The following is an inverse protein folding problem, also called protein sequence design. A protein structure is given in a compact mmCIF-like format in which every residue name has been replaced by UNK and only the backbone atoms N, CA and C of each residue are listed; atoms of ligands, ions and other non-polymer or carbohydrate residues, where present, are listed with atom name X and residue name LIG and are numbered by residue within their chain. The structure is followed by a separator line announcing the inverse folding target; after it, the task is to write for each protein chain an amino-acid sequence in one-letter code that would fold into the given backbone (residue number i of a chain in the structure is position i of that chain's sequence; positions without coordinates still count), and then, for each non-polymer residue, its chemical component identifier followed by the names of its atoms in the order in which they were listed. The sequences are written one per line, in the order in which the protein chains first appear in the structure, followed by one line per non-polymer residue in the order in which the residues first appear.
data_IF_781547662929
#
_entry.id   IF_781547662929
#
_cell.length_a   1.000
_cell.length_b   1.000
_cell.length_c   1.000
_cell.angle_alpha   90.00
_cell.angle_beta   90.00
_cell.angle_gamma   90.00
#
_symmetry.space_group_name_H-M   'P 1'
#
loop_
_entity.id
_entity.type
_entity.pdbx_description
1 polymer ?
#
# COMPACT_ATOMS: atom_id res chain seq x y z
N UNK A 1 27.83 2.63 31.73
CA UNK A 1 27.68 4.45 30.61
C UNK A 1 28.81 4.25 29.86
N UNK A 2 27.90 3.64 28.73
CA UNK A 2 26.99 4.67 27.74
C UNK A 2 27.81 5.23 26.28
N UNK A 3 27.79 4.45 25.08
CA UNK A 3 28.18 5.61 24.12
C UNK A 3 27.22 4.04 23.14
N UNK A 4 26.39 3.76 23.47
CA UNK A 4 25.47 2.88 22.42
C UNK A 4 24.37 3.10 22.50
N UNK A 5 24.08 4.47 23.25
CA UNK A 5 22.21 5.04 22.95
C UNK A 5 22.74 6.27 21.99
N UNK A 6 22.76 5.95 21.08
CA UNK A 6 22.62 7.29 19.69
C UNK A 6 22.86 6.34 18.36
N UNK A 7 21.99 5.35 18.78
CA UNK A 7 21.63 4.80 16.87
C UNK A 7 20.05 4.30 16.93
N UNK A 8 19.63 4.65 17.65
CA UNK A 8 18.08 4.34 17.31
C UNK A 8 17.59 5.28 15.98
N UNK A 9 18.87 4.72 15.03
CA UNK A 9 18.06 5.49 13.50
C UNK A 9 17.13 4.59 13.01
N UNK A 10 15.45 5.57 13.79
CA UNK A 10 14.42 4.93 13.72
C UNK A 10 14.09 3.94 12.31
N UNK A 11 14.90 3.40 11.35
CA UNK A 11 14.33 3.10 10.34
C UNK A 11 14.66 1.31 10.41
N UNK A 12 12.96 1.12 10.95
CA UNK A 12 12.43 0.35 11.05
C UNK A 12 12.08 -0.35 9.02
N UNK A 13 13.34 -1.42 8.79
CA UNK A 13 13.23 -1.72 7.55
C UNK A 13 11.94 -2.54 7.90
N UNK A 14 10.74 -1.87 6.79
CA UNK A 14 9.69 -2.83 6.73
C UNK A 14 10.14 -3.85 5.88
N UNK A 15 10.56 -5.32 6.47
CA UNK A 15 10.90 -6.46 5.59
C UNK A 15 9.54 -6.53 4.20
N UNK A 16 9.63 -5.78 3.20
CA UNK A 16 8.57 -5.82 2.26
C UNK A 16 8.21 -7.14 1.63
N UNK A 17 6.73 -7.29 2.08
CA UNK A 17 6.22 -8.55 1.48
C UNK A 17 6.01 -8.60 0.28
N UNK A 18 6.00 -10.01 -0.29
CA UNK A 18 5.90 -9.77 -1.30
C UNK A 18 4.15 -9.95 -2.14
N UNK A 19 3.69 -10.01 -0.97
CA UNK A 19 2.26 -9.73 -1.24
C UNK A 19 2.11 -7.87 -1.28
N UNK A 20 2.54 -6.87 -0.66
CA UNK A 20 2.41 -5.89 -0.22
C UNK A 20 2.94 -5.18 -1.75
N UNK A 21 4.32 -5.52 -1.99
CA UNK A 21 4.48 -5.29 -3.65
C UNK A 21 3.94 -5.75 -4.98
N UNK A 22 3.20 -6.78 -4.84
CA UNK A 22 2.11 -7.13 -5.43
C UNK A 22 0.63 -6.11 -5.26
N UNK A 23 0.07 -5.59 -4.08
CA UNK A 23 -0.92 -4.55 -4.08
C UNK A 23 -0.14 -3.25 -4.78
N UNK A 24 0.61 -2.63 -4.42
CA UNK A 24 1.21 -1.65 -4.98
C UNK A 24 1.44 -1.32 -6.25
N UNK A 25 2.13 -2.85 -7.01
CA UNK A 25 1.86 -2.83 -8.56
C UNK A 25 0.53 -2.91 -9.32
N UNK A 26 -0.21 -3.09 -8.62
CA UNK A 26 -1.68 -3.55 -8.89
C UNK A 26 -2.53 -2.47 -8.67
N UNK A 27 -1.78 -1.58 -7.63
CA UNK A 27 -2.66 0.05 -8.06
C UNK A 27 -2.04 0.95 -8.73
N UNK A 28 -0.53 0.84 -8.88
CA UNK A 28 0.56 1.48 -9.80
C UNK A 28 -0.42 1.30 -11.14
N UNK A 29 -0.82 0.07 -11.67
CA UNK A 29 -1.36 -0.63 -13.16
C UNK A 29 -3.04 0.31 -13.16
N UNK A 30 -3.63 0.53 -12.42
CA UNK A 30 -4.84 0.41 -12.30
C UNK A 30 -4.97 2.14 -12.25
N UNK A 31 -4.16 2.83 -12.03
CA UNK A 31 -3.98 4.50 -11.57
C UNK A 31 -4.46 5.07 -13.10
N UNK A 32 -3.42 4.08 -14.00
CA UNK A 32 -3.19 4.88 -15.33
C UNK A 32 -4.65 4.81 -16.46
N UNK A 33 -5.80 4.40 -15.73
CA UNK A 33 -6.57 3.90 -16.08
C UNK A 33 -8.19 4.31 -15.66
N UNK A 34 -8.10 4.22 -14.72
CA UNK A 34 -9.31 4.59 -13.05
C UNK A 34 -8.73 5.79 -12.35
N UNK A 35 -10.07 6.37 -11.93
CA UNK A 35 -9.88 7.37 -10.68
C UNK A 35 -10.07 6.91 -9.07
N UNK A 36 -10.81 5.76 -9.42
CA UNK A 36 -11.16 5.20 -7.68
C UNK A 36 -11.24 3.28 -8.31
N UNK A 37 -10.93 2.34 -7.25
CA UNK A 37 -11.32 0.68 -7.49
C UNK A 37 -11.39 0.38 -5.72
N UNK A 38 -12.67 -0.50 -5.85
CA UNK A 38 -12.85 -1.22 -4.33
C UNK A 38 -12.08 -1.87 -3.89
N UNK A 39 -11.61 -2.13 -2.28
CA UNK A 39 -10.66 -3.04 -1.82
C UNK A 39 -11.30 -4.25 -2.82
N UNK A 40 -12.26 -5.25 -2.78
CA UNK A 40 -12.42 -6.64 -3.27
C UNK A 40 -12.41 -6.58 -4.67
N UNK A 41 -12.91 -5.17 -5.48
CA UNK A 41 -12.15 -5.51 -6.89
C UNK A 41 -10.61 -5.31 -7.37
N UNK A 42 -9.80 -4.97 -6.31
CA UNK A 42 -8.35 -5.13 -6.71
C UNK A 42 -7.65 -6.38 -5.69
N UNK A 43 -8.67 -7.00 -4.49
CA UNK A 43 -8.33 -8.80 -3.70
C UNK A 43 -8.50 -9.24 -4.48
N UNK A 44 -9.31 -9.02 -5.96
CA UNK A 44 -9.77 -10.08 -6.91
C UNK A 44 -8.36 -10.20 -7.71
N UNK A 45 -8.16 -9.19 -8.29
CA UNK A 45 -7.53 -8.83 -9.09
C UNK A 45 -5.95 -9.61 -8.74
N UNK A 46 -5.78 -9.63 -7.61
CA UNK A 46 -3.93 -9.89 -7.53
C UNK A 46 -4.51 -11.02 -6.24
N UNK A 47 -5.35 -11.68 -6.23
CA UNK A 47 -5.86 -13.35 -5.81
C UNK A 47 -5.92 -13.47 -4.10
N UNK A 48 -6.21 -12.41 -3.50
CA UNK A 48 -6.31 -12.07 -2.19
C UNK A 48 -7.73 -11.90 -1.52
N UNK A 49 -7.56 -11.96 -0.08
CA UNK A 49 -8.21 -12.19 0.48
C UNK A 49 -8.61 -10.20 0.89
N UNK A 50 -10.16 -10.10 0.29
CA UNK A 50 -10.35 -8.35 1.01
C UNK A 50 -9.88 -7.83 2.19
N UNK A 51 -9.89 -9.01 3.28
CA UNK A 51 -10.02 -8.47 4.51
C UNK A 51 -7.81 -8.51 4.57
N UNK A 52 -7.33 -8.94 4.00
CA UNK A 52 -6.16 -9.18 4.25
C UNK A 52 -5.92 -7.47 3.10
N UNK A 53 -6.03 -7.72 2.01
CA UNK A 53 -5.81 -6.20 1.21
C UNK A 53 -6.14 -4.52 1.95
N UNK A 54 -7.29 -4.51 2.91
CA UNK A 54 -7.59 -4.07 3.55
C UNK A 54 -6.76 -3.45 4.69
N UNK A 55 -6.48 -4.80 5.68
CA UNK A 55 -5.08 -4.59 6.42
C UNK A 55 -3.85 -3.76 5.95
N UNK A 56 -3.26 -4.85 4.69
CA UNK A 56 -2.33 -4.20 4.22
C UNK A 56 -1.98 -2.51 3.68
N UNK A 57 -3.12 -2.42 2.59
CA UNK A 57 -3.29 -0.78 2.43
C UNK A 57 -3.57 -0.20 3.56
N UNK A 58 -4.02 -0.63 4.81
CA UNK A 58 -3.44 0.56 6.06
C UNK A 58 -2.42 1.04 6.50
N UNK A 59 -1.29 -0.55 6.44
CA UNK A 59 -0.30 -0.44 6.60
C UNK A 59 0.73 0.00 5.79
N UNK A 60 0.14 0.20 4.57
CA UNK A 60 1.39 0.84 3.44
C UNK A 60 0.63 2.45 3.43
N UNK A 61 -0.33 2.84 4.48
CA UNK A 61 -0.81 4.12 4.49
C UNK A 61 -1.42 4.59 3.42
N UNK A 62 -2.04 3.67 2.61
CA UNK A 62 -3.18 3.62 1.20
C UNK A 62 -4.84 4.19 2.24
N UNK A 63 -4.74 5.37 1.60
CA UNK A 63 -6.22 5.81 2.69
C UNK A 63 -7.23 5.23 1.64
N UNK A 64 -8.30 4.89 2.75
CA UNK A 64 -9.67 3.93 2.21
C UNK A 64 -10.83 4.45 2.98
N UNK A 65 -11.78 4.44 1.90
CA UNK A 65 -13.40 5.70 2.36
C UNK A 65 -14.41 5.05 2.21
N UNK A 66 -15.30 4.83 2.98
CA UNK A 66 -16.71 3.97 2.91
C UNK A 66 -17.25 4.71 2.24
N UNK A 67 -18.17 3.68 0.99
CA UNK A 67 -19.33 3.64 0.37
C UNK A 67 -20.51 2.89 0.67
N UNK A 68 -21.23 2.95 -0.54
CA UNK A 68 -22.52 1.99 -0.19
C UNK A 68 -22.42 0.74 -0.36
N UNK A 69 -21.18 0.55 -1.38
CA UNK A 69 -20.65 -0.30 -2.12
C UNK A 69 -19.82 -1.38 -1.33
N UNK A 70 -18.92 -0.69 -0.52
CA UNK A 70 -18.02 -0.92 0.14
C UNK A 70 -16.68 0.02 0.63
N UNK A 71 -15.75 -0.72 0.60
CA UNK A 71 -14.38 -0.11 0.61
C UNK A 71 -13.55 0.63 -0.36
N UNK A 72 -13.92 2.14 -0.92
CA UNK A 72 -13.34 2.45 -1.88
C UNK A 72 -11.88 3.21 -1.88
N UNK A 73 -11.00 3.05 -2.79
CA UNK A 73 -9.46 3.57 -2.91
C UNK A 73 -9.56 4.64 -3.81
N UNK A 74 -9.89 5.82 -3.66
CA UNK A 74 -9.54 7.07 -4.28
C UNK A 74 -7.78 7.23 -5.07
N UNK A 75 -7.59 6.74 -5.94
CA UNK A 75 -6.09 6.99 -6.43
C UNK A 75 -5.23 7.71 -6.90
N UNK A 76 -6.39 8.79 -6.90
CA UNK A 76 -5.59 10.35 -7.29
C UNK A 76 -5.04 11.05 -5.88
N UNK A 77 -5.96 10.88 -4.69
CA UNK A 77 -5.47 11.06 -3.09
C UNK A 77 -4.74 10.12 -2.54
N UNK A 78 -4.34 9.34 -3.25
CA UNK A 78 -3.49 8.56 -2.80
C UNK A 78 -1.84 8.23 -3.80
N UNK A 79 -1.88 9.05 -4.77
CA UNK A 79 -1.01 9.26 -6.12
C UNK A 79 0.64 9.32 -5.54
N UNK A 80 0.74 10.06 -4.54
CA UNK A 80 1.95 10.30 -3.75
C UNK A 80 2.46 9.54 -3.17
N UNK A 81 1.87 8.58 -2.42
CA UNK A 81 1.92 7.48 -1.33
C UNK A 81 2.58 6.19 -2.11
N UNK A 82 1.56 5.57 -3.52
CA UNK A 82 1.51 4.95 -4.16
C UNK A 82 3.02 5.19 -5.19
N UNK A 83 3.36 6.12 -5.28
CA UNK A 83 4.49 6.12 -6.22
C UNK A 83 6.02 5.78 -5.09
N UNK A 84 5.67 6.62 -4.15
CA UNK A 84 6.64 6.38 -2.79
C UNK A 84 6.60 5.34 -2.73
N UNK A 85 5.81 4.34 -2.41
CA UNK A 85 6.13 3.09 -2.34
C UNK A 85 6.55 2.09 -2.79
N UNK A 86 6.15 2.35 -4.29
CA UNK A 86 6.86 1.60 -5.62
C UNK A 86 8.06 1.85 -5.97
N UNK A 87 8.76 3.30 -5.62
CA UNK A 87 10.16 3.58 -5.43
C UNK A 87 10.67 2.37 -4.40
N UNK A 88 10.39 2.58 -3.59
CA UNK A 88 10.96 1.56 -1.92
C UNK A 88 10.70 0.61 -2.04
N UNK A 89 10.00 0.04 -3.44
CA UNK A 89 9.80 -1.98 -3.63
C UNK A 89 10.84 -2.12 -4.44
N UNK A 90 11.09 -1.38 -5.63
CA UNK A 90 11.24 -1.38 -7.31
C UNK A 90 12.67 -0.94 -7.70
N UNK A 91 13.47 0.27 -6.44
CA UNK A 91 14.55 0.55 -6.86
C UNK A 91 15.87 0.20 -6.20
N UNK A 92 15.64 -1.06 -5.25
CA UNK A 92 16.45 -1.49 -4.21
C UNK A 92 17.32 -2.83 -4.92
#
# INVERSE_FOLDING_TARGET
MSVVEEVEEEHKERVISSEDAAIVQSLLSVMSEMDEIYVHELAEYIGMNPRSVGRRLASLGIKRERSREGMRIDLRRNEERIKELAEEFYLQ
#
